data_IF_411133080404
#
_entry.id   IF_411133080404
#
_cell.length_a   1.000
_cell.length_b   1.000
_cell.length_c   1.000
_cell.angle_alpha   90.00
_cell.angle_beta   90.00
_cell.angle_gamma   90.00
#
_symmetry.space_group_name_H-M   'P 1'
#
loop_
_entity.id
_entity.type
_entity.pdbx_description
1 polymer ?
#
# COMPACT_ATOMS: atom_id res chain seq x y z
N UNK A 1 -5.08 -24.30 -12.45
CA UNK A 1 -4.41 -24.39 -10.94
C UNK A 1 -2.96 -24.89 -11.20
N UNK A 2 -1.96 -23.68 -10.57
CA UNK A 2 -1.01 -24.49 -10.83
C UNK A 2 0.00 -24.59 -9.17
N UNK A 3 -0.09 -26.19 -8.46
CA UNK A 3 0.70 -25.79 -7.67
C UNK A 3 2.01 -25.43 -7.18
N UNK A 4 2.27 -25.02 -5.95
CA UNK A 4 3.46 -24.13 -5.36
C UNK A 4 4.65 -24.62 -6.01
N UNK A 5 5.43 -24.21 -6.97
CA UNK A 5 6.67 -24.27 -7.21
C UNK A 5 7.49 -24.62 -6.05
N UNK A 6 9.02 -25.35 -5.93
CA UNK A 6 9.61 -25.28 -4.98
C UNK A 6 10.45 -24.20 -4.18
N UNK A 7 10.47 -23.64 -5.44
CA UNK A 7 10.73 -21.87 -4.77
C UNK A 7 10.14 -21.17 -3.77
N UNK A 8 8.63 -21.81 -3.98
CA UNK A 8 7.33 -21.05 -3.49
C UNK A 8 7.65 -20.36 -1.85
N UNK A 9 8.56 -21.00 -0.98
CA UNK A 9 8.75 -20.08 0.43
C UNK A 9 9.83 -19.22 0.08
N UNK A 10 10.23 -18.86 -0.97
CA UNK A 10 11.98 -17.74 -1.46
C UNK A 10 10.70 -16.82 -1.48
N UNK A 11 9.79 -16.93 -2.48
CA UNK A 11 8.77 -15.98 -2.79
C UNK A 11 7.60 -15.76 -2.09
N UNK A 12 7.17 -16.00 -1.06
CA UNK A 12 6.12 -15.89 0.00
C UNK A 12 7.14 -14.95 0.71
N UNK A 13 8.17 -15.31 1.37
CA UNK A 13 9.40 -14.17 2.38
C UNK A 13 9.75 -13.09 1.53
N UNK A 14 9.36 -13.06 0.60
CA UNK A 14 10.14 -11.62 -0.54
C UNK A 14 9.06 -10.78 -0.33
N UNK A 15 7.64 -11.46 -0.91
CA UNK A 15 6.30 -10.75 -1.10
C UNK A 15 5.73 -9.96 0.50
N UNK A 16 6.37 -10.66 1.51
CA UNK A 16 6.13 -10.66 3.04
C UNK A 16 7.28 -9.00 3.32
N UNK A 17 8.17 -9.21 2.85
CA UNK A 17 8.58 -8.31 3.56
C UNK A 17 8.85 -7.01 2.17
N UNK A 18 8.86 -7.09 0.55
CA UNK A 18 8.03 -5.96 0.31
C UNK A 18 7.08 -5.55 0.54
N UNK A 19 5.79 -6.41 0.92
CA UNK A 19 4.67 -5.74 1.06
C UNK A 19 4.83 -4.35 3.17
N UNK A 20 6.04 -5.38 3.99
CA UNK A 20 5.85 -4.26 5.34
C UNK A 20 6.61 -3.36 4.62
N UNK A 21 7.64 -3.61 3.61
CA UNK A 21 7.95 -2.13 3.30
C UNK A 21 7.18 -1.20 2.63
N UNK A 22 6.62 -1.46 1.86
CA UNK A 22 5.47 -0.67 0.84
C UNK A 22 4.78 -0.18 2.14
N UNK A 23 3.61 -0.70 3.58
CA UNK A 23 3.57 -0.21 3.73
C UNK A 23 4.01 0.95 5.08
N UNK A 24 5.15 0.48 5.27
CA UNK A 24 5.85 1.38 5.75
C UNK A 24 5.70 3.06 5.25
N UNK A 25 6.61 2.99 4.03
CA UNK A 25 6.73 3.93 2.92
C UNK A 25 5.17 4.74 2.70
N UNK A 26 4.19 3.82 2.92
CA UNK A 26 3.24 4.48 2.66
C UNK A 26 2.93 5.49 3.88
N UNK A 27 3.08 5.07 5.19
CA UNK A 27 2.52 5.32 6.17
C UNK A 27 3.36 6.79 6.87
N UNK A 28 4.67 6.81 6.05
CA UNK A 28 5.54 8.40 6.05
C UNK A 28 5.29 8.68 5.26
N UNK A 29 4.51 8.42 3.86
CA UNK A 29 4.05 9.72 3.04
C UNK A 29 2.75 10.75 3.20
N UNK A 30 1.88 9.23 3.75
CA UNK A 30 0.85 10.00 4.62
C UNK A 30 0.89 10.55 5.30
N UNK A 31 1.73 10.42 6.40
CA UNK A 31 1.99 11.35 7.73
C UNK A 31 2.65 12.35 7.52
N UNK A 32 3.95 12.87 6.01
CA UNK A 32 3.84 13.95 5.07
C UNK A 32 2.55 15.05 4.79
N UNK A 33 2.05 13.98 3.79
CA UNK A 33 0.96 15.32 3.36
C UNK A 33 -0.13 15.65 4.08
N UNK A 34 -0.46 14.86 5.49
CA UNK A 34 -1.44 15.44 6.41
C UNK A 34 -0.69 16.55 7.23
N UNK A 35 0.64 16.45 7.65
CA UNK A 35 1.61 17.35 8.20
C UNK A 35 1.43 18.83 7.28
N UNK A 36 1.74 18.62 6.01
CA UNK A 36 1.61 19.76 4.80
C UNK A 36 0.30 20.43 4.87
N UNK A 37 -0.64 19.69 5.02
CA UNK A 37 -2.01 20.09 5.34
C UNK A 37 -2.30 21.23 6.49
N UNK A 38 -1.71 20.46 7.48
CA UNK A 38 -1.93 21.06 8.94
C UNK A 38 -0.94 22.52 9.09
N UNK A 39 0.24 23.02 7.79
CA UNK A 39 0.78 23.75 7.43
C UNK A 39 0.01 25.30 6.83
N UNK A 40 -1.37 24.54 5.98
CA UNK A 40 -1.81 25.99 5.39
C UNK A 40 -2.71 26.61 6.24
N UNK A 41 -2.79 28.51 6.18
CA UNK A 41 -2.90 29.10 7.25
C UNK A 41 -4.86 29.02 6.34
N UNK A 42 -5.76 28.75 7.65
CA UNK A 42 -6.91 28.75 7.15
C UNK A 42 -8.02 29.87 6.54
N UNK A 43 -7.10 30.84 7.29
CA UNK A 43 -7.60 31.96 6.83
C UNK A 43 -7.20 32.59 5.03
N UNK A 44 -6.12 32.15 4.93
CA UNK A 44 -5.64 32.67 3.42
C UNK A 44 -5.87 31.47 2.46
N UNK A 45 -6.26 30.12 2.65
CA UNK A 45 -5.74 28.62 1.83
C UNK A 45 -7.58 28.75 1.27
N UNK A 46 -8.14 28.74 -0.02
CA UNK A 46 -8.97 27.78 -0.06
C UNK A 46 -9.14 26.62 0.98
N UNK A 47 -10.61 26.50 1.44
CA UNK A 47 -10.88 25.37 1.86
C UNK A 47 -10.43 23.95 1.08
N UNK A 48 -10.33 23.87 0.01
CA UNK A 48 -10.69 22.78 -0.88
C UNK A 48 -9.37 22.68 -1.23
N UNK A 49 -8.51 23.19 -0.93
CA UNK A 49 -6.68 23.06 -1.04
C UNK A 49 -6.37 22.08 -0.32
N UNK A 50 -7.07 22.49 1.53
CA UNK A 50 -6.65 21.68 2.61
C UNK A 50 -7.19 20.82 2.68
N UNK A 51 -8.64 20.47 2.28
CA UNK A 51 -9.30 19.55 2.24
C UNK A 51 -8.81 18.24 0.94
N UNK A 52 -8.38 18.52 -0.11
CA UNK A 52 -7.76 17.77 -0.80
C UNK A 52 -6.56 17.12 -0.41
N UNK A 53 -5.33 18.23 0.40
CA UNK A 53 -4.35 17.61 0.94
C UNK A 53 -5.07 16.33 1.99
N UNK A 54 -5.80 16.43 2.59
CA UNK A 54 -6.20 15.73 3.54
C UNK A 54 -6.99 14.11 3.21
N UNK A 55 -7.78 14.67 1.87
CA UNK A 55 -8.19 13.56 1.23
C UNK A 55 -7.24 12.33 0.70
N UNK A 56 -5.92 12.94 0.19
CA UNK A 56 -4.92 11.95 -0.38
C UNK A 56 -4.39 11.84 0.51
N UNK A 57 -3.90 11.96 1.88
CA UNK A 57 -3.63 11.30 2.99
C UNK A 57 -4.56 10.08 3.30
N UNK A 58 -5.97 10.71 3.52
CA UNK A 58 -6.50 9.64 3.54
C UNK A 58 -6.91 8.41 2.71
N UNK A 59 -7.15 8.28 1.45
CA UNK A 59 -6.58 7.86 -0.14
C UNK A 59 -5.52 7.02 0.31
N UNK A 60 -4.27 7.54 0.49
CA UNK A 60 -3.14 6.67 0.95
C UNK A 60 -3.21 5.50 2.27
N UNK A 61 -4.36 5.97 3.05
CA UNK A 61 -4.21 4.41 3.78
C UNK A 61 -5.06 3.13 3.23
N UNK A 62 -5.50 3.51 2.32
CA UNK A 62 -6.23 2.30 1.27
C UNK A 62 -4.99 1.42 0.66
N UNK A 63 -3.94 1.80 0.20
CA UNK A 63 -3.07 0.76 -0.35
C UNK A 63 -2.05 -0.15 1.15
N UNK A 64 -2.42 1.13 1.66
CA UNK A 64 -1.35 0.44 3.08
C UNK A 64 -2.05 -0.41 3.59
N UNK A 65 -3.45 -0.35 3.90
CA UNK A 65 -4.06 -1.50 5.06
C UNK A 65 -3.92 -2.68 3.62
N UNK A 66 -3.94 -2.70 2.31
CA UNK A 66 -3.76 -3.11 1.46
C UNK A 66 -2.47 -4.50 1.50
N UNK A 67 -1.40 -3.47 2.18
CA UNK A 67 -0.04 -4.21 1.90
C UNK A 67 0.08 -5.18 3.37
N UNK A 68 -0.50 -4.65 4.11
CA UNK A 68 -0.57 -5.30 5.61
C UNK A 68 -1.49 -6.42 5.57
N UNK A 69 -2.76 -6.82 4.80
CA UNK A 69 -3.30 -7.33 4.22
C UNK A 69 -2.63 -8.58 3.63
N UNK A 70 -1.69 -8.14 2.68
CA UNK A 70 -0.79 -9.11 2.02
C UNK A 70 -0.23 -9.05 2.85
N UNK A 71 0.82 -9.15 3.59
CA UNK A 71 1.82 -9.60 4.50
C UNK A 71 1.37 -10.38 5.11
N UNK A 72 -0.10 -9.85 5.90
CA UNK A 72 -0.55 -11.10 6.81
C UNK A 72 -0.91 -12.36 6.08
N UNK A 73 -1.56 -12.35 4.82
CA UNK A 73 -1.59 -13.32 3.68
C UNK A 73 -0.28 -14.13 3.28
N UNK A 74 0.81 -13.75 3.04
CA UNK A 74 2.07 -13.97 2.69
C UNK A 74 2.67 -14.97 4.10
N UNK A 75 2.23 -14.60 5.22
CA UNK A 75 2.56 -15.11 6.54
C UNK A 75 1.79 -16.01 6.45
N UNK A 76 0.14 -16.27 6.66
CA UNK A 76 -0.59 -17.05 6.47
C UNK A 76 -0.40 -18.57 5.96
N UNK A 77 0.29 -18.22 4.56
CA UNK A 77 0.68 -19.13 3.27
C UNK A 77 1.44 -19.84 4.18
N UNK A 78 2.56 -19.04 4.78
CA UNK A 78 4.09 -19.71 5.23
C UNK A 78 3.65 -20.58 6.68
N UNK A 79 2.69 -20.43 6.71
CA UNK A 79 2.12 -21.31 8.03
C UNK A 79 1.46 -22.70 7.90
N UNK A 80 0.57 -22.12 6.75
CA UNK A 80 -0.31 -23.14 6.09
C UNK A 80 -0.35 -23.30 4.45
N UNK A 81 0.39 -24.19 4.42
CA UNK A 81 0.87 -24.26 2.72
C UNK A 81 -0.85 -25.29 2.20
N UNK A 82 -1.13 -24.06 1.24
CA UNK A 82 -2.44 -24.52 0.23
C UNK A 82 -1.87 -23.27 -1.15
N UNK A 83 -2.31 -23.99 -2.24
CA UNK A 83 -2.15 -23.28 -3.58
C UNK A 83 -3.69 -22.44 -3.41
N UNK A 84 -4.34 -22.19 -2.56
CA UNK A 84 -5.08 -21.45 -3.39
C UNK A 84 -4.93 -20.06 -2.94
N UNK A 85 -3.66 -20.16 -1.36
CA UNK A 85 -3.47 -18.86 -0.80
C UNK A 85 -1.91 -18.64 -1.39
N UNK A 86 -1.50 -19.70 -1.83
CA UNK A 86 -0.28 -19.07 -2.86
C UNK A 86 -1.07 -18.22 -3.88
N UNK A 87 -1.41 -18.56 -4.72
CA UNK A 87 -2.18 -18.03 -6.13
C UNK A 87 -2.64 -16.57 -5.50
N UNK A 88 -3.23 -16.68 -4.62
CA UNK A 88 -4.51 -15.46 -3.74
C UNK A 88 -3.04 -14.45 -3.33
N UNK A 89 -1.88 -14.56 -3.05
CA UNK A 89 -0.71 -13.54 -2.72
C UNK A 89 -0.52 -13.10 -3.81
N UNK A 90 -0.12 -13.98 -5.35
CA UNK A 90 0.95 -13.41 -6.02
C UNK A 90 -0.14 -12.36 -6.47
N UNK A 91 -1.50 -12.59 -6.77
CA UNK A 91 -2.27 -11.81 -7.69
C UNK A 91 -2.46 -10.52 -6.35
N UNK A 92 -2.71 -10.39 -5.53
CA UNK A 92 -3.34 -9.76 -4.01
C UNK A 92 -1.74 -8.93 -4.64
N UNK A 93 -0.52 -9.25 -4.11
CA UNK A 93 0.66 -8.29 -4.63
C UNK A 93 1.28 -7.76 -6.00
N UNK A 94 0.28 -8.41 -6.53
CA UNK A 94 0.45 -7.67 -8.22
C UNK A 94 -0.76 -6.41 -8.56
N UNK A 95 -1.73 -6.72 -7.77
CA UNK A 95 -3.00 -5.46 -7.47
C UNK A 95 -2.21 -4.23 -6.31
N UNK A 96 -1.74 -5.31 -5.21
CA UNK A 96 -1.06 -4.32 -4.65
C UNK A 96 0.03 -2.85 -5.14
N UNK A 97 0.65 -3.83 -6.24
CA UNK A 97 1.63 -2.64 -7.15
C UNK A 97 1.21 -1.88 -7.88
N UNK A 98 0.23 -2.60 -8.44
CA UNK A 98 -0.71 -1.17 -9.34
C UNK A 98 -1.56 0.06 -8.54
N UNK A 99 -1.78 -0.83 -7.43
CA UNK A 99 -2.51 0.53 -6.70
C UNK A 99 -1.88 1.37 -5.78
N UNK A 100 -1.07 0.66 -5.38
CA UNK A 100 -0.15 1.48 -4.92
C UNK A 100 0.64 2.25 -5.75
N UNK A 101 1.31 2.05 -6.67
CA UNK A 101 1.65 3.03 -8.67
C UNK A 101 0.23 4.22 -8.43
N UNK A 102 -0.67 3.79 -9.03
CA UNK A 102 -1.36 4.30 -9.35
C UNK A 102 -1.56 5.67 -8.15
N UNK A 103 -1.90 5.36 -7.10
CA UNK A 103 -1.77 6.20 -5.96
C UNK A 103 -0.43 7.32 -6.13
N UNK A 104 0.44 6.59 -6.11
CA UNK A 104 1.77 7.81 -6.17
C UNK A 104 1.81 8.44 -7.11
N UNK A 105 1.24 8.02 -8.91
CA UNK A 105 1.59 9.03 -9.59
C UNK A 105 0.27 9.55 -9.42
N UNK A 106 -1.04 9.86 -9.15
CA UNK A 106 -2.15 10.59 -8.75
C UNK A 106 -1.45 11.24 -7.83
N UNK A 107 -0.91 11.00 -6.71
CA UNK A 107 -0.47 12.22 -5.93
C UNK A 107 0.61 13.17 -6.55
N UNK A 108 1.59 12.50 -6.98
CA UNK A 108 2.46 13.28 -7.84
C UNK A 108 1.85 14.45 -8.78
N UNK A 109 1.36 14.13 -9.65
CA UNK A 109 0.30 14.77 -10.90
C UNK A 109 -0.08 15.83 -10.26
N UNK A 110 -0.79 16.01 -9.00
CA UNK A 110 -2.02 16.54 -8.52
C UNK A 110 -1.66 17.79 -7.28
N UNK A 111 -0.08 17.25 -6.59
CA UNK A 111 -0.36 17.70 -5.44
C UNK A 111 1.43 18.25 -5.36
N UNK A 112 2.32 17.48 -6.20
CA UNK A 112 3.88 18.35 -6.82
C UNK A 112 3.60 18.95 -7.86
#
# INVERSE_FOLDING_TARGET
>A
MFPAPEYAKDVAIALLGASVGIAGLLLVVAGFVFAQAATFPPDETDDEVIAGFEMAGRLGLIPFLLALVEAGASLLWLVHKSDYLYTGVIWGFFLLLILTGLYGLVLILRYL
#
